data_IF_555466976023
#
_entry.id   IF_555466976023
#
_cell.length_a   1.000
_cell.length_b   1.000
_cell.length_c   1.000
_cell.angle_alpha   90.00
_cell.angle_beta   90.00
_cell.angle_gamma   90.00
#
_symmetry.space_group_name_H-M   'P 1'
#
loop_
_entity.id
_entity.type
_entity.pdbx_description
1 polymer ?
#
# COMPACT_ATOMS: atom_id res chain seq x y z
N UNK A 1 1.51 0.40 20.80
CA UNK A 1 0.93 0.40 19.98
C UNK A 1 -0.64 0.21 19.37
N UNK A 2 -1.51 1.32 19.92
CA UNK A 2 -2.78 1.74 19.16
C UNK A 2 -2.86 1.04 17.73
N UNK A 3 -3.75 0.00 17.85
CA UNK A 3 -4.27 -0.45 15.98
C UNK A 3 -5.18 0.57 15.85
N UNK A 4 -4.98 1.36 14.95
CA UNK A 4 -5.36 2.69 14.32
C UNK A 4 -7.20 1.89 13.92
N UNK A 5 -7.82 2.51 14.75
CA UNK A 5 -8.89 1.27 14.77
C UNK A 5 -9.83 2.15 13.38
N UNK A 6 -9.30 3.27 13.21
CA UNK A 6 -10.02 3.95 12.03
C UNK A 6 -9.95 3.78 10.44
N UNK A 7 -9.41 3.48 10.44
CA UNK A 7 -9.27 2.27 8.50
C UNK A 7 -9.77 1.28 8.53
N UNK A 8 -10.84 1.34 7.66
CA UNK A 8 -12.15 0.42 7.70
C UNK A 8 -11.62 -0.75 7.39
N UNK A 9 -10.75 -1.09 6.27
CA UNK A 9 -10.18 -2.08 5.80
C UNK A 9 -9.27 -2.93 6.46
N UNK A 10 -8.83 -2.40 7.67
CA UNK A 10 -8.09 -3.01 9.15
C UNK A 10 -9.27 -3.55 9.95
N UNK A 11 -10.05 -2.84 9.90
CA UNK A 11 -11.32 -3.29 10.92
C UNK A 11 -11.91 -4.43 10.21
N UNK A 12 -12.53 -4.30 9.04
CA UNK A 12 -12.99 -5.49 8.16
C UNK A 12 -12.09 -6.59 7.94
N UNK A 13 -10.87 -6.95 8.73
CA UNK A 13 -9.98 -8.37 8.41
C UNK A 13 -9.62 -8.37 7.47
N UNK A 14 -9.29 -7.14 6.35
CA UNK A 14 -8.55 -7.54 5.25
C UNK A 14 -7.12 -7.64 5.31
N UNK A 15 -6.53 -6.78 6.01
CA UNK A 15 -4.96 -6.74 6.55
C UNK A 15 -4.97 -5.90 7.74
N UNK A 16 -3.32 -5.58 7.60
CA UNK A 16 -2.64 -4.95 9.06
C UNK A 16 -2.29 -3.36 8.44
N UNK A 17 -2.71 -2.54 9.18
CA UNK A 17 -1.75 -0.83 8.43
C UNK A 17 -0.34 -1.43 8.20
N UNK A 18 0.08 -1.29 7.32
CA UNK A 18 1.79 -1.27 7.60
C UNK A 18 2.23 0.08 7.65
N UNK A 19 3.69 0.21 7.94
CA UNK A 19 4.58 1.29 8.33
C UNK A 19 4.28 2.47 7.04
N UNK A 20 4.38 1.59 5.87
CA UNK A 20 3.95 2.61 4.12
C UNK A 20 2.68 2.89 4.24
N UNK A 21 1.94 3.12 5.70
CA UNK A 21 0.58 3.58 5.40
C UNK A 21 -0.63 3.12 5.00
N UNK A 22 0.03 2.23 4.03
CA UNK A 22 -0.82 0.72 3.47
C UNK A 22 -1.33 0.07 4.03
N UNK A 23 -2.67 -0.79 3.32
CA UNK A 23 -3.19 -1.97 3.53
C UNK A 23 -2.49 -2.95 3.44
N UNK A 24 -1.72 -3.54 4.36
CA UNK A 24 -0.65 -5.11 4.01
C UNK A 24 -1.80 -6.36 4.73
N UNK A 25 -2.17 -6.89 2.81
CA UNK A 25 -2.28 -8.04 3.46
C UNK A 25 -1.69 -9.33 3.01
N UNK A 26 -1.96 -10.52 4.15
CA UNK A 26 -0.89 -11.32 4.30
C UNK A 26 -0.42 -12.26 2.95
N UNK A 27 -1.69 -12.43 2.22
CA UNK A 27 -1.34 -13.09 1.04
C UNK A 27 -0.96 -11.91 -0.08
N UNK A 28 -0.86 -10.88 -0.68
CA UNK A 28 -0.67 -10.00 -1.67
C UNK A 28 0.25 -8.63 -0.82
N UNK A 29 0.52 -8.42 0.09
CA UNK A 29 1.23 -7.53 0.49
C UNK A 29 0.38 -6.17 0.71
N UNK A 30 1.00 -5.21 0.46
CA UNK A 30 0.53 -3.93 0.02
C UNK A 30 0.39 -3.89 -1.49
N UNK A 31 0.42 -5.16 -2.13
CA UNK A 31 0.16 -5.37 -3.73
C UNK A 31 -1.67 -5.38 -4.06
N UNK A 32 -2.22 -4.72 -3.51
CA UNK A 32 -4.19 -5.15 -4.12
C UNK A 32 -4.46 -3.80 -4.30
N UNK A 33 -5.78 -3.67 -5.01
CA UNK A 33 -6.22 -2.73 -5.36
C UNK A 33 -7.74 -3.06 -4.12
N UNK A 34 -7.98 -2.07 -3.68
CA UNK A 34 -9.43 -2.44 -2.72
C UNK A 34 -10.46 -1.33 -3.33
N UNK A 35 -11.74 -1.94 -3.28
CA UNK A 35 -12.86 -1.61 -3.81
C UNK A 35 -14.32 -2.12 -2.33
N UNK A 36 -15.15 -0.93 -2.54
CA UNK A 36 -16.11 -1.25 -1.93
C UNK A 36 -17.55 -1.43 -2.16
N UNK A 37 -18.42 -2.30 -2.10
CA UNK A 37 -19.24 -2.60 -2.93
C UNK A 37 -20.79 -2.56 -1.53
N UNK A 38 -22.11 -1.90 -1.72
CA UNK A 38 -23.02 -1.32 -1.07
C UNK A 38 -23.63 -2.89 -1.47
N UNK A 39 -24.51 -3.59 0.01
CA UNK A 39 -25.30 -4.67 -0.89
C UNK A 39 -26.72 -4.46 0.66
N UNK A 40 -27.68 -4.48 0.53
CA UNK A 40 -28.96 -4.53 1.62
C UNK A 40 -29.07 -6.07 2.26
N UNK A 41 -27.86 -7.15 1.26
CA UNK A 41 -28.29 -8.85 2.13
C UNK A 41 -27.59 -8.20 3.32
N UNK A 42 -27.97 -8.97 4.36
CA UNK A 42 -27.53 -9.21 5.52
C UNK A 42 -26.29 -10.41 5.91
N UNK A 43 -25.22 -9.88 5.65
CA UNK A 43 -23.82 -10.70 6.04
C UNK A 43 -22.96 -10.78 6.98
N UNK A 44 -22.89 -11.59 7.76
CA UNK A 44 -21.91 -11.68 8.86
C UNK A 44 -20.52 -10.72 8.85
N UNK A 45 -20.57 -9.86 9.75
CA UNK A 45 -19.22 -9.20 9.24
C UNK A 45 -17.92 -9.79 9.81
N UNK A 46 -16.98 -9.97 8.80
CA UNK A 46 -15.35 -10.52 9.53
C UNK A 46 -14.91 -9.94 10.63
N UNK A 47 -13.68 -10.41 11.01
CA UNK A 47 -13.09 -10.06 12.50
C UNK A 47 -12.03 -9.30 12.01
N UNK A 48 -11.25 -8.47 12.86
CA UNK A 48 -10.24 -7.54 12.62
C UNK A 48 -9.28 -8.83 12.53
N UNK A 49 -7.90 -8.12 12.24
CA UNK A 49 -6.66 -9.26 12.30
C UNK A 49 -6.31 -9.26 13.68
N UNK A 50 -5.90 -9.82 14.68
CA UNK A 50 -5.22 -9.45 15.74
C UNK A 50 -3.74 -9.66 15.82
N UNK A 51 -2.99 -9.97 15.25
CA UNK A 51 -2.25 -10.51 14.20
C UNK A 51 -1.57 -9.31 13.39
N UNK A 52 -0.77 -8.51 13.96
CA UNK A 52 0.17 -7.76 13.81
C UNK A 52 1.40 -8.42 12.83
N UNK A 53 1.38 -8.17 11.99
CA UNK A 53 2.77 -8.87 10.71
C UNK A 53 3.45 -7.95 9.99
N UNK A 54 3.09 -6.70 10.25
CA UNK A 54 3.92 -5.47 9.89
C UNK A 54 4.89 -4.91 10.70
N UNK A 55 5.98 -5.64 11.32
CA UNK A 55 6.77 -5.62 12.55
C UNK A 55 8.61 -5.38 12.08
N UNK A 56 8.96 -4.97 12.88
CA UNK A 56 10.59 -4.35 12.76
C UNK A 56 11.17 -4.41 11.62
N UNK A 57 10.28 -4.24 10.45
CA UNK A 57 11.13 -4.19 8.61
C UNK A 57 10.62 -2.77 8.89
N UNK A 58 11.90 -1.89 7.88
CA UNK A 58 11.88 -0.48 7.45
C UNK A 58 12.45 -0.65 6.22
N UNK A 59 12.20 -1.44 5.90
CA UNK A 59 12.57 -1.45 3.56
C UNK A 59 11.82 -0.72 2.74
N UNK A 60 10.46 -0.01 3.72
CA UNK A 60 9.81 0.45 2.63
C UNK A 60 9.75 1.82 2.87
N UNK A 61 10.73 2.29 4.23
CA UNK A 61 11.51 3.31 4.68
C UNK A 61 12.58 3.68 4.00
N UNK A 62 13.22 2.70 4.05
CA UNK A 62 14.64 2.66 3.10
C UNK A 62 14.82 3.26 1.63
N UNK A 63 13.61 2.51 1.16
CA UNK A 63 12.99 2.42 -0.58
C UNK A 63 12.07 4.29 -0.62
N UNK A 64 11.76 4.84 0.32
CA UNK A 64 10.94 6.01 -0.19
C UNK A 64 12.45 6.91 -0.70
N UNK A 65 11.91 7.10 -2.01
CA UNK A 65 12.95 8.32 -2.96
C UNK A 65 13.18 9.40 -2.25
N UNK A 66 12.44 10.11 -1.57
CA UNK A 66 12.00 11.25 -0.88
C UNK A 66 11.97 11.81 0.27
N UNK A 67 12.40 10.30 1.15
CA UNK A 67 12.25 10.56 2.91
C UNK A 67 10.75 10.62 3.06
N UNK A 68 9.99 10.84 2.22
CA UNK A 68 8.62 11.52 2.96
C UNK A 68 7.75 10.32 3.63
N UNK A 69 8.54 8.89 3.61
CA UNK A 69 7.98 8.00 4.91
C UNK A 69 8.90 7.64 5.86
N UNK A 70 8.29 8.38 6.48
CA UNK A 70 9.16 7.98 8.43
C UNK A 70 8.20 6.86 9.25
N UNK A 71 9.06 6.92 10.45
CA UNK A 71 8.42 6.15 11.93
C UNK A 71 7.26 6.43 12.36
N UNK A 72 7.23 7.47 12.24
CA UNK A 72 6.06 8.90 12.51
C UNK A 72 4.88 8.81 11.24
N UNK A 73 5.18 7.86 10.60
CA UNK A 73 4.06 8.34 9.32
C UNK A 73 4.65 8.51 8.19
N UNK A 74 3.51 9.23 6.66
CA UNK A 74 3.58 9.55 5.80
C UNK A 74 3.33 11.19 6.20
N UNK A 75 5.07 11.58 5.55
CA UNK A 75 4.55 13.32 4.98
C UNK A 75 4.11 13.24 3.71
N UNK A 76 2.85 13.65 3.57
CA UNK A 76 2.15 13.82 1.85
C UNK A 76 2.56 14.85 1.30
N UNK A 77 2.87 16.21 1.60
CA UNK A 77 3.97 17.05 1.07
C UNK A 77 4.87 16.44 0.14
N UNK A 78 5.70 15.68 0.91
CA UNK A 78 6.54 14.96 0.22
C UNK A 78 6.80 13.63 -0.35
N UNK A 79 5.90 13.24 -0.52
CA UNK A 79 5.55 12.03 -1.10
C UNK A 79 5.34 12.21 -2.94
N UNK A 80 5.83 11.83 -3.99
CA UNK A 80 5.82 11.94 -5.16
C UNK A 80 4.32 10.89 -5.45
N UNK A 81 4.16 10.24 -4.75
CA UNK A 81 2.47 9.76 -5.15
C UNK A 81 1.46 10.30 -4.88
N UNK A 82 1.60 11.75 -4.14
CA UNK A 82 0.25 12.41 -4.27
C UNK A 82 -0.54 13.00 -5.42
N UNK A 83 -1.81 12.95 -5.39
CA UNK A 83 -2.95 13.39 -6.35
C UNK A 83 -2.95 14.18 -6.86
N UNK A 84 -2.50 15.25 -6.75
CA UNK A 84 -2.22 16.63 -7.57
C UNK A 84 -0.44 16.94 -7.51
N UNK A 85 0.15 16.76 -8.06
CA UNK A 85 1.36 17.45 -8.20
C UNK A 85 1.41 18.76 -9.09
N UNK A 86 2.11 19.70 -7.89
CA UNK A 86 2.07 20.74 -8.43
C UNK A 86 3.23 20.85 -9.77
N UNK A 87 3.91 22.07 -10.28
CA UNK A 87 5.11 22.04 -11.14
C UNK A 87 6.51 21.55 -9.93
N UNK A 88 6.92 21.91 -9.06
CA UNK A 88 7.65 21.36 -8.31
C UNK A 88 7.87 19.64 -8.22
N UNK A 89 6.64 19.32 -7.74
CA UNK A 89 6.57 17.97 -7.63
C UNK A 89 7.05 16.94 -9.22
N UNK A 90 6.39 17.16 -10.11
CA UNK A 90 6.35 17.28 -11.44
C UNK A 90 7.63 17.22 -11.91
N UNK A 91 7.96 17.86 -11.63
CA UNK A 91 10.31 17.80 -12.29
C UNK A 91 10.64 16.78 -11.26
N UNK A 92 10.54 17.01 -9.75
CA UNK A 92 11.27 16.09 -8.93
C UNK A 92 10.64 14.16 -9.50
N UNK A 93 9.27 14.43 -9.82
CA UNK A 93 9.31 13.01 -10.19
C UNK A 93 9.82 12.56 -11.72
N UNK A 94 10.24 13.82 -12.50
CA UNK A 94 11.10 13.63 -14.08
C UNK A 94 12.24 13.56 -13.18
N UNK A 95 12.86 13.83 -12.55
CA UNK A 95 14.82 13.54 -11.99
C UNK A 95 14.82 12.01 -11.78
N UNK A 96 13.53 11.84 -10.92
CA UNK A 96 13.36 10.45 -10.40
C UNK A 96 13.46 9.20 -11.58
N UNK A 97 12.62 9.80 -12.82
CA UNK A 97 12.97 9.00 -14.07
C UNK A 97 11.52 8.26 -14.13
N UNK A 98 10.64 8.97 -13.38
CA UNK A 98 8.94 8.88 -13.80
C UNK A 98 8.58 9.86 -13.87
N UNK A 99 8.24 9.53 -15.35
CA UNK A 99 6.78 10.44 -16.21
C UNK A 99 5.50 10.48 -16.55
N UNK A 100 4.91 11.45 -16.39
CA UNK A 100 3.22 11.25 -15.79
C UNK A 100 2.72 11.25 -17.38
N UNK A 101 1.69 10.73 -17.64
CA UNK A 101 1.28 11.16 -18.97
C UNK A 101 -0.14 11.88 -18.18
N UNK A 102 -0.71 12.60 -19.07
CA UNK A 102 -2.20 12.99 -19.20
C UNK A 102 -3.26 12.52 -18.62
N UNK A 103 -3.55 11.04 -18.72
CA UNK A 103 -4.41 10.03 -18.09
C UNK A 103 -4.22 8.80 -17.35
N UNK A 104 -2.57 8.99 -17.02
CA UNK A 104 -2.24 8.14 -15.78
C UNK A 104 -1.25 9.05 -14.53
N UNK A 105 -1.72 9.77 -13.33
CA UNK A 105 -1.10 9.52 -12.35
C UNK A 105 0.16 9.11 -12.20
N UNK A 106 1.01 9.57 -11.81
CA UNK A 106 2.23 8.85 -11.86
C UNK A 106 2.35 8.22 -10.40
N UNK A 107 2.23 6.88 -9.87
CA UNK A 107 2.37 6.66 -8.47
C UNK A 107 3.43 5.90 -8.55
N UNK A 108 4.25 6.30 -7.70
CA UNK A 108 5.46 6.16 -6.61
C UNK A 108 5.10 4.60 -6.12
N UNK A 109 5.63 3.48 -6.58
CA UNK A 109 4.86 2.24 -6.11
C UNK A 109 6.86 1.56 -5.33
N UNK A 110 7.53 2.23 -4.56
CA UNK A 110 8.62 2.01 -4.30
C UNK A 110 8.93 1.36 -2.75
N UNK A 111 7.91 1.92 -1.81
CA UNK A 111 7.28 1.24 -0.67
C UNK A 111 6.59 0.30 -0.58
N UNK A 112 5.49 0.25 -1.93
CA UNK A 112 5.03 -1.03 -2.32
C UNK A 112 5.77 -2.51 -2.77
N UNK A 113 7.00 -1.91 -3.48
CA UNK A 113 7.72 -3.05 -4.32
C UNK A 113 8.97 -3.58 -3.52
N UNK A 114 9.43 -2.48 -2.21
CA UNK A 114 10.17 -3.00 -1.41
C UNK A 114 9.66 -4.16 -0.05
N UNK A 115 7.78 -3.83 -0.53
CA UNK A 115 7.49 -5.13 1.21
C UNK A 115 7.91 -6.07 -0.09
N UNK A 116 8.17 -7.30 1.58
CA UNK A 116 8.82 -8.86 1.31
C UNK A 116 7.33 -9.44 1.55
N UNK A 117 6.50 -8.94 2.17
CA UNK A 117 5.14 -9.32 2.26
C UNK A 117 4.49 -9.77 0.87
N UNK A 118 3.77 -10.88 0.52
CA UNK A 118 2.89 -11.38 -0.41
C UNK A 118 4.21 -11.21 -1.99
N UNK A 119 5.30 -11.11 -1.85
CA UNK A 119 6.50 -11.17 -3.25
C UNK A 119 6.08 -12.42 -3.93
N UNK A 120 5.60 -13.70 -3.05
CA UNK A 120 5.86 -15.00 -3.70
C UNK A 120 4.05 -15.54 -3.79
N UNK A 121 3.50 -14.58 -5.31
CA UNK A 121 2.38 -15.25 -5.36
C UNK A 121 2.50 -16.58 -5.40
N UNK A 122 1.38 -17.73 -5.10
CA UNK A 122 0.75 -18.82 -5.36
C UNK A 122 0.91 -18.91 -7.32
N UNK A 123 1.60 -19.57 -7.70
CA UNK A 123 1.07 -20.09 -9.10
C UNK A 123 0.10 -20.18 -9.94
N UNK A 124 -0.54 -20.79 -9.13
CA UNK A 124 -1.71 -21.40 -9.16
C UNK A 124 -3.17 -19.98 -9.26
N UNK A 125 -2.75 -18.98 -8.67
CA UNK A 125 -3.60 -17.43 -8.78
C UNK A 125 -4.41 -17.41 -10.63
N UNK A 126 -3.73 -17.71 -11.33
CA UNK A 126 -4.44 -17.72 -12.87
C UNK A 126 -4.37 -19.15 -13.45
N UNK A 127 -4.70 -19.92 -12.95
CA UNK A 127 -4.77 -21.34 -13.51
C UNK A 127 -3.36 -21.56 -14.53
N UNK A 128 -2.04 -20.99 -14.40
CA UNK A 128 -1.18 -20.85 -14.92
C UNK A 128 -0.53 -22.18 -13.38
N UNK A 129 -0.61 -23.01 -13.77
CA UNK A 129 0.26 -24.09 -13.16
C UNK A 129 1.78 -24.29 -13.94
N UNK A 130 2.93 -23.76 -13.30
CA UNK A 130 4.07 -23.92 -14.14
C UNK A 130 4.16 -25.62 -13.96
N UNK A 131 4.00 -26.15 -14.78
CA UNK A 131 4.52 -27.70 -14.98
C UNK A 131 6.29 -27.59 -15.27
#
# INVERSE_FOLDING_TARGET
>A
VGVDREFPLVIAGLGVRGLNTLVITRRFGPRVRLGALFTDLDLPPDQPLLDYFCVSCTLCLAACPTGALGLDGLDRSGCIAEFEPDAAMVERQRKLGQFPTPHTRLQCASCVSACPIGKRLPTRFWGLDPR
#
